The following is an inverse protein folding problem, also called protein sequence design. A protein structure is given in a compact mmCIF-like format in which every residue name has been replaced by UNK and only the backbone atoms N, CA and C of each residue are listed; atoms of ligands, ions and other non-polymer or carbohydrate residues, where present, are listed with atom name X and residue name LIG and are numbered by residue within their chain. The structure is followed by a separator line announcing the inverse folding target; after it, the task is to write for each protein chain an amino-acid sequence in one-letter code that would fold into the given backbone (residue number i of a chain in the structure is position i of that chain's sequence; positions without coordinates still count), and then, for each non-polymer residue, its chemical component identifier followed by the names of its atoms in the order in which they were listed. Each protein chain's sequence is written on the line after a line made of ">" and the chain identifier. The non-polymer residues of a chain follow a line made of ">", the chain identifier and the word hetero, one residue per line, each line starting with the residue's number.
data_IF_154032221157
#
_entry.id   IF_154032221157
#
_cell.length_a   1.000
_cell.length_b   1.000
_cell.length_c   1.000
_cell.angle_alpha   90.00
_cell.angle_beta   90.00
_cell.angle_gamma   90.00
#
_symmetry.space_group_name_H-M   'P 1'
#
loop_
_entity.id
_entity.type
_entity.pdbx_description
1 polymer ?
#
# COMPACT_ATOMS: atom_id res chain seq x y z
N UNK A 1 5.01 23.54 76.64
CA UNK A 1 4.50 24.59 75.77
C UNK A 1 5.12 24.66 74.59
N UNK A 2 4.26 24.44 73.70
CA UNK A 2 4.10 24.97 72.07
C UNK A 2 3.79 24.41 71.40
N UNK A 3 2.81 24.33 70.44
CA UNK A 3 2.06 23.80 69.56
C UNK A 3 2.17 23.73 68.06
N UNK A 4 2.44 22.96 67.64
CA UNK A 4 3.20 22.53 66.27
C UNK A 4 1.86 22.88 65.11
N UNK A 5 1.73 23.56 64.24
CA UNK A 5 0.48 23.94 63.44
C UNK A 5 0.83 23.09 62.26
N UNK A 6 -0.03 21.62 61.87
CA UNK A 6 0.42 20.41 60.72
C UNK A 6 -0.68 21.89 59.85
N UNK A 7 -0.30 22.34 58.32
CA UNK A 7 -0.35 22.79 57.80
C UNK A 7 -0.72 21.32 56.76
N UNK A 8 -2.43 21.67 56.38
CA UNK A 8 -3.19 20.75 55.60
C UNK A 8 -3.25 21.39 54.21
N UNK A 9 -2.09 20.03 53.19
CA UNK A 9 -1.97 20.09 51.96
C UNK A 9 -3.57 19.80 51.07
N UNK A 10 -4.24 20.74 50.87
CA UNK A 10 -5.12 20.94 49.87
C UNK A 10 -4.46 20.12 48.86
N UNK A 11 -5.49 18.68 48.97
CA UNK A 11 -5.26 18.24 47.83
C UNK A 11 -5.88 18.41 46.52
N UNK A 12 -5.65 19.50 45.73
CA UNK A 12 -6.47 20.16 44.24
C UNK A 12 -6.55 18.96 43.08
N UNK A 13 -7.44 18.11 43.43
CA UNK A 13 -7.67 17.10 42.56
C UNK A 13 -7.53 17.58 41.39
N UNK A 14 -7.09 17.45 40.37
CA UNK A 14 -6.67 17.62 38.65
C UNK A 14 -8.18 17.17 37.81
N UNK A 15 -8.57 18.23 37.23
CA UNK A 15 -9.83 17.91 36.26
C UNK A 15 -10.12 16.68 35.57
N UNK A 16 -10.53 15.45 36.12
CA UNK A 16 -10.93 14.33 35.35
C UNK A 16 -11.63 14.87 34.38
N UNK A 17 -10.49 15.14 32.95
CA UNK A 17 -11.25 14.91 31.68
C UNK A 17 -11.92 14.31 31.56
N UNK A 18 -13.39 14.52 31.36
CA UNK A 18 -14.24 13.25 31.15
C UNK A 18 -13.59 12.54 30.00
N UNK A 19 -13.66 11.81 29.80
CA UNK A 19 -13.31 10.93 28.23
C UNK A 19 -14.28 10.88 27.94
N UNK A 20 -15.25 11.68 27.14
CA UNK A 20 -16.07 11.38 26.23
C UNK A 20 -15.89 10.36 25.02
N UNK A 21 -16.35 9.61 25.23
CA UNK A 21 -17.00 7.91 24.43
C UNK A 21 -16.90 8.83 23.38
N UNK A 22 -16.29 8.96 22.07
CA UNK A 22 -16.96 9.48 20.65
C UNK A 22 -18.05 7.88 20.56
N UNK A 23 -18.83 7.57 20.46
CA UNK A 23 -19.44 7.07 19.76
C UNK A 23 -19.44 7.04 18.17
N UNK A 24 -19.20 7.88 17.58
CA UNK A 24 -19.10 7.92 16.04
C UNK A 24 -17.49 8.15 15.50
N UNK A 25 -17.76 7.23 14.52
CA UNK A 25 -16.37 7.01 13.88
C UNK A 25 -16.12 8.89 13.17
N UNK A 26 -15.35 8.99 13.40
CA UNK A 26 -15.14 10.60 12.25
C UNK A 26 -14.48 10.39 10.80
N UNK A 27 -14.98 10.99 9.72
CA UNK A 27 -14.88 10.98 8.47
C UNK A 27 -13.94 12.44 8.18
N UNK A 28 -13.10 11.56 7.78
CA UNK A 28 -11.91 12.34 7.54
C UNK A 28 -12.25 12.83 5.91
N UNK A 29 -11.98 14.54 5.95
CA UNK A 29 -12.04 15.75 5.11
C UNK A 29 -10.27 15.55 4.24
N UNK A 30 -10.46 15.97 2.99
CA UNK A 30 -9.14 15.72 1.97
C UNK A 30 -7.80 16.46 2.24
N UNK A 31 -8.25 17.52 2.89
CA UNK A 31 -7.40 18.14 3.22
C UNK A 31 -6.62 17.90 4.98
N UNK A 32 -7.05 16.89 5.90
CA UNK A 32 -6.58 16.56 6.89
C UNK A 32 -5.84 15.03 6.46
N UNK A 33 -5.88 14.50 5.13
CA UNK A 33 -5.17 13.44 5.35
C UNK A 33 -3.83 13.91 4.83
N UNK A 34 -3.05 12.94 5.64
CA UNK A 34 -1.45 12.73 5.11
C UNK A 34 -0.68 11.42 4.72
N UNK A 35 -0.30 11.89 3.91
CA UNK A 35 0.30 10.64 2.96
C UNK A 35 1.80 10.60 3.17
N UNK A 36 2.07 9.97 4.05
CA UNK A 36 3.97 8.71 3.66
C UNK A 36 3.85 8.16 2.31
N UNK A 37 5.37 8.69 2.65
CA UNK A 37 6.28 7.73 1.25
C UNK A 37 6.64 6.45 1.74
N UNK A 38 6.52 5.21 0.75
CA UNK A 38 6.88 3.87 1.03
C UNK A 38 7.49 3.48 -0.19
N UNK A 39 8.82 2.82 0.51
CA UNK A 39 9.62 1.98 -0.47
C UNK A 39 9.23 0.49 -0.47
N UNK A 40 8.94 -0.07 -1.25
CA UNK A 40 8.82 -1.44 -1.63
C UNK A 40 9.79 -2.15 -2.94
N UNK A 41 10.78 -3.22 -2.25
CA UNK A 41 11.42 -4.02 -2.75
C UNK A 41 10.56 -5.45 -3.38
N UNK A 42 10.56 -5.84 -4.23
CA UNK A 42 9.68 -6.69 -5.19
C UNK A 42 10.33 -7.76 -5.32
N UNK A 43 11.54 -7.90 -5.40
CA UNK A 43 12.55 -9.08 -5.31
C UNK A 43 12.24 -9.75 -4.94
N UNK A 44 11.82 -11.38 -5.39
CA UNK A 44 11.55 -12.49 -4.89
C UNK A 44 10.43 -12.70 -4.31
N UNK A 45 9.31 -11.17 -4.48
CA UNK A 45 7.63 -11.30 -3.76
C UNK A 45 6.97 -12.23 -4.46
N UNK A 46 5.81 -12.49 -4.22
CA UNK A 46 4.78 -13.08 -4.88
C UNK A 46 4.00 -12.12 -5.34
N UNK A 47 3.84 -12.13 -6.68
CA UNK A 47 3.11 -10.78 -6.98
C UNK A 47 1.56 -10.56 -6.78
N UNK A 48 0.63 -11.80 -6.39
CA UNK A 48 -0.60 -11.81 -6.12
C UNK A 48 -0.53 -10.98 -4.27
N UNK A 49 0.43 -11.26 -3.47
CA UNK A 49 0.63 -11.17 -2.27
C UNK A 49 1.40 -9.74 -1.83
N UNK A 50 2.43 -9.34 -2.76
CA UNK A 50 2.80 -7.64 -2.92
C UNK A 50 1.59 -6.88 -3.46
N UNK A 51 0.50 -6.97 -4.21
CA UNK A 51 -0.49 -6.62 -4.75
C UNK A 51 -1.42 -6.17 -3.64
N UNK A 52 -1.38 -7.27 -2.83
CA UNK A 52 -2.45 -7.19 -1.70
C UNK A 52 -2.13 -6.14 -0.78
N UNK A 53 -0.64 -6.28 -0.36
CA UNK A 53 -0.26 -5.16 0.80
C UNK A 53 -0.18 -3.75 -0.35
N UNK A 54 0.19 -3.27 -1.85
CA UNK A 54 0.01 -2.60 -2.00
C UNK A 54 -1.21 -1.94 -1.81
N UNK A 55 -2.50 -2.57 -2.31
CA UNK A 55 -3.85 -2.66 -2.83
C UNK A 55 -4.34 -1.68 -1.13
N UNK A 56 -4.02 -2.36 -0.13
CA UNK A 56 -4.40 -2.47 1.06
C UNK A 56 -3.68 -0.65 1.78
N UNK A 57 -2.24 -0.49 1.42
CA UNK A 57 -1.62 0.91 1.55
C UNK A 57 -2.14 2.09 0.72
N UNK A 58 -2.56 1.77 -0.71
CA UNK A 58 -2.89 2.45 -1.04
C UNK A 58 -5.00 2.96 -1.05
N UNK A 59 -5.39 1.70 -0.87
CA UNK A 59 -6.08 2.62 -0.04
C UNK A 59 -6.57 3.07 1.39
N UNK A 60 -5.53 2.93 2.27
CA UNK A 60 -5.07 3.99 3.44
C UNK A 60 -6.19 2.65 4.44
N UNK A 61 -6.50 1.64 4.36
CA UNK A 61 -6.83 0.49 4.86
C UNK A 61 -5.95 0.33 6.38
N UNK A 62 -4.86 0.88 6.39
CA UNK A 62 -3.50 0.30 7.19
C UNK A 62 -3.59 1.65 8.83
N UNK A 63 -4.59 2.14 7.93
CA UNK A 63 -4.77 4.01 9.05
C UNK A 63 -5.90 3.85 9.91
N UNK A 64 -5.77 3.89 10.95
CA UNK A 64 -7.15 3.66 12.03
C UNK A 64 -8.35 4.76 11.16
N UNK A 65 -7.20 6.10 11.10
CA UNK A 65 -8.85 6.98 10.35
C UNK A 65 -8.67 6.77 9.04
N UNK A 66 -9.12 5.64 8.47
CA UNK A 66 -9.06 5.18 7.00
C UNK A 66 -10.91 5.73 6.26
N UNK A 67 -11.17 6.22 5.79
CA UNK A 67 -12.57 6.90 5.33
C UNK A 67 -12.48 6.00 3.93
N UNK A 68 -13.62 5.37 3.47
CA UNK A 68 -13.85 4.81 2.49
C UNK A 68 -13.96 6.00 1.55
N UNK A 69 -14.94 6.53 1.36
CA UNK A 69 -14.66 7.87 0.11
C UNK A 69 -13.61 8.79 -0.31
N UNK A 70 -12.64 8.86 0.73
CA UNK A 70 -11.47 9.70 0.33
C UNK A 70 -10.48 8.76 0.24
N UNK A 71 -9.28 9.49 -0.80
CA UNK A 71 -7.98 9.08 -0.57
C UNK A 71 -7.39 9.10 0.29
N UNK A 72 -7.36 7.79 1.50
CA UNK A 72 -6.26 8.19 2.58
C UNK A 72 -5.41 7.27 2.54
N UNK A 73 -4.60 6.94 1.11
CA UNK A 73 -3.90 6.28 1.15
C UNK A 73 -2.04 6.75 1.17
N UNK A 74 -1.24 6.12 0.98
CA UNK A 74 0.23 6.29 1.02
C UNK A 74 0.78 6.53 -0.38
N UNK A 75 2.17 6.94 -0.39
CA UNK A 75 2.16 6.99 -1.94
C UNK A 75 3.24 5.93 -1.78
N UNK A 76 3.34 4.73 -3.03
CA UNK A 76 4.45 3.83 -2.60
C UNK A 76 5.02 3.74 -4.18
N UNK A 77 5.98 3.71 -3.73
CA UNK A 77 7.25 3.24 -4.75
C UNK A 77 7.38 2.10 -4.50
N UNK A 78 7.57 1.19 -5.76
CA UNK A 78 8.02 -0.52 -6.25
C UNK A 78 9.07 -0.46 -6.91
N UNK A 79 10.00 -1.18 -6.15
CA UNK A 79 11.54 -1.51 -7.38
C UNK A 79 11.76 -2.96 -7.44
N UNK A 80 12.33 -3.06 -8.48
CA UNK A 80 12.98 -4.11 -8.69
C UNK A 80 11.62 -5.39 -9.12
N UNK A 81 10.65 -4.54 -10.47
CA UNK A 81 9.29 -4.79 -10.69
C UNK A 81 9.59 -6.25 -11.47
N UNK A 82 10.53 -6.26 -11.89
CA UNK A 82 11.12 -7.63 -12.95
C UNK A 82 11.09 -8.69 -12.45
N UNK A 83 11.83 -9.05 -11.16
CA UNK A 83 12.40 -9.97 -10.55
C UNK A 83 11.06 -10.62 -9.75
N UNK A 84 9.85 -9.90 -10.00
CA UNK A 84 8.84 -10.43 -9.30
C UNK A 84 8.34 -12.31 -9.87
N UNK A 85 8.18 -12.68 -8.56
CA UNK A 85 7.67 -14.39 -8.57
C UNK A 85 6.32 -14.47 -8.93
N UNK A 86 5.97 -15.54 -9.84
CA UNK A 86 4.38 -15.76 -10.15
C UNK A 86 4.57 -17.57 -9.51
N UNK A 87 3.71 -17.81 -8.56
CA UNK A 87 3.44 -18.94 -8.35
C UNK A 87 2.84 -19.87 -9.21
N UNK A 88 2.89 -21.29 -9.47
CA UNK A 88 2.26 -22.35 -10.34
C UNK A 88 2.64 -21.93 -11.81
N UNK A 89 2.23 -22.15 -12.67
CA UNK A 89 2.21 -22.42 -13.94
C UNK A 89 2.07 -21.01 -14.38
N UNK A 90 1.46 -19.87 -14.19
CA UNK A 90 1.35 -18.57 -14.20
C UNK A 90 2.36 -17.76 -15.98
N UNK A 91 2.99 -18.48 -15.46
CA UNK A 91 4.48 -17.73 -15.94
C UNK A 91 3.98 -18.17 -17.51
N UNK A 92 3.49 -19.62 -18.52
CA UNK A 92 3.42 -19.97 -19.32
C UNK A 92 2.02 -20.19 -19.60
N UNK A 93 1.02 -19.57 -18.90
CA UNK A 93 -0.39 -20.32 -19.08
C UNK A 93 -1.50 -19.15 -18.94
N UNK A 94 -0.77 -17.90 -17.84
CA UNK A 94 -1.78 -16.62 -17.96
C UNK A 94 -1.51 -15.71 -19.19
N UNK A 95 -2.39 -15.32 -19.60
CA UNK A 95 -2.52 -14.52 -20.70
C UNK A 95 -2.94 -12.97 -20.19
N UNK A 96 -2.82 -11.98 -20.90
CA UNK A 96 -3.66 -10.82 -20.46
C UNK A 96 -4.14 -10.42 -22.07
N UNK A 97 -5.52 -9.80 -22.47
CA UNK A 97 -6.12 -9.86 -23.35
C UNK A 97 -6.27 -8.00 -23.18
N UNK A 98 -6.82 -7.49 -24.39
CA UNK A 98 -6.97 -6.25 -24.28
C UNK A 98 -7.23 -6.21 -26.18
N UNK A 99 -8.85 -4.97 -26.18
CA UNK A 99 -9.34 -4.92 -27.17
C UNK A 99 -8.65 -3.53 -27.90
N UNK A 100 -8.70 -3.62 -29.06
CA UNK A 100 -8.04 -2.37 -29.84
C UNK A 100 -9.49 -1.33 -30.79
N UNK A 101 -10.89 -2.39 -30.32
CA UNK A 101 -11.89 -0.81 -30.73
C UNK A 101 -12.31 -1.52 -32.38
N UNK A 102 -11.60 -2.13 -32.76
CA UNK A 102 -12.13 -2.84 -34.37
C UNK A 102 -12.39 -4.36 -34.13
N UNK A 103 -13.62 -5.00 -34.76
CA UNK A 103 -13.76 -6.12 -35.12
C UNK A 103 -12.49 -7.33 -35.09
N UNK A 104 -12.58 -8.24 -34.27
CA UNK A 104 -11.95 -9.40 -34.26
C UNK A 104 -10.58 -8.75 -33.93
N UNK A 105 -10.42 -7.39 -33.29
CA UNK A 105 -9.48 -6.69 -32.18
C UNK A 105 -8.82 -7.28 -31.00
N UNK A 106 -9.12 -8.28 -30.62
CA UNK A 106 -8.31 -9.32 -29.42
C UNK A 106 -7.51 -9.48 -29.55
N UNK A 107 -6.44 -8.93 -28.79
CA UNK A 107 -4.81 -9.31 -28.63
C UNK A 107 -4.65 -9.82 -27.07
N UNK A 108 -3.47 -10.42 -27.27
CA UNK A 108 -3.15 -11.63 -26.17
C UNK A 108 -1.34 -11.25 -25.95
N UNK A 109 -1.18 -11.64 -24.81
CA UNK A 109 0.27 -11.03 -24.40
C UNK A 109 0.41 -11.61 -22.95
N UNK A 110 1.65 -12.70 -23.28
CA UNK A 110 2.01 -13.57 -22.14
C UNK A 110 2.49 -12.57 -20.71
N UNK A 111 2.46 -12.99 -19.64
CA UNK A 111 3.15 -12.56 -18.47
C UNK A 111 4.60 -12.48 -18.97
N UNK A 112 5.32 -12.89 -19.71
CA UNK A 112 6.90 -13.84 -19.97
C UNK A 112 7.22 -12.11 -20.61
N UNK A 113 6.28 -12.11 -22.10
CA UNK A 113 6.48 -11.35 -22.33
C UNK A 113 6.73 -9.33 -22.17
N UNK A 114 5.63 -9.42 -21.45
CA UNK A 114 5.68 -8.32 -20.47
C UNK A 114 6.60 -7.83 -19.45
N UNK A 115 6.94 -8.95 -18.78
CA UNK A 115 8.08 -8.64 -17.74
C UNK A 115 9.40 -8.89 -18.34
N UNK A 116 9.64 -9.25 -19.82
CA UNK A 116 10.77 -8.92 -20.42
C UNK A 116 10.92 -8.05 -21.49
N UNK A 117 9.46 -6.88 -21.95
CA UNK A 117 8.99 -5.96 -22.41
C UNK A 117 9.59 -4.92 -22.12
N UNK A 118 9.70 -3.57 -22.84
CA UNK A 118 9.30 -2.16 -21.99
C UNK A 118 9.30 -1.76 -21.17
N UNK A 119 7.86 -2.19 -20.28
CA UNK A 119 7.39 -2.11 -19.30
C UNK A 119 6.98 -3.27 -18.09
N UNK A 120 8.01 -3.56 -17.61
CA UNK A 120 7.93 -4.73 -16.85
C UNK A 120 7.21 -4.22 -15.36
N UNK A 121 6.95 -3.33 -14.93
CA UNK A 121 6.77 -2.92 -13.95
C UNK A 121 4.55 -2.96 -14.15
N UNK A 122 4.33 -2.89 -15.31
CA UNK A 122 2.80 -3.02 -16.07
C UNK A 122 2.16 -4.59 -15.27
N UNK A 123 3.02 -5.41 -15.31
CA UNK A 123 2.46 -6.46 -14.68
C UNK A 123 2.34 -6.23 -13.05
N UNK A 124 2.26 -5.93 -11.97
CA UNK A 124 2.09 -5.28 -10.74
C UNK A 124 1.17 -3.93 -10.89
N UNK A 125 1.08 -3.27 -11.52
CA UNK A 125 0.20 -1.91 -12.14
C UNK A 125 -0.89 -2.74 -12.00
N UNK A 126 -1.26 -3.93 -13.31
CA UNK A 126 -2.42 -4.49 -13.61
C UNK A 126 -2.93 -5.39 -12.34
N UNK A 127 -1.83 -5.77 -11.23
CA UNK A 127 -2.37 -6.60 -10.69
C UNK A 127 -3.07 -6.16 -9.47
N UNK A 128 -2.57 -4.64 -8.50
CA UNK A 128 -2.86 -3.70 -8.34
C UNK A 128 -4.29 -3.21 -8.57
N UNK A 129 -4.27 -2.70 -9.70
CA UNK A 129 -5.79 -1.90 -9.93
C UNK A 129 -6.67 -2.81 -9.81
N UNK A 130 -6.58 -4.32 -10.54
CA UNK A 130 -7.53 -5.42 -9.98
C UNK A 130 -7.98 -5.89 -8.75
N UNK A 131 -6.94 -5.47 -7.60
CA UNK A 131 -7.54 -5.46 -6.57
C UNK A 131 -8.37 -4.51 -5.87
N UNK A 132 -8.35 -2.64 -6.53
CA UNK A 132 -8.72 -1.70 -5.84
C UNK A 132 -10.32 -1.83 -6.48
N UNK A 133 -11.57 -1.16 -6.13
CA UNK A 133 -12.73 -1.25 -6.23
C UNK A 133 -12.49 -0.31 -7.57
N UNK A 134 -13.15 -0.57 -8.74
CA UNK A 134 -13.58 0.24 -9.68
C UNK A 134 -14.06 2.29 -9.70
N UNK A 135 -13.54 2.91 -10.23
CA UNK A 135 -14.41 3.93 -10.32
C UNK A 135 -13.20 5.33 -10.12
N UNK A 136 -14.37 6.61 -9.98
CA UNK A 136 -13.19 7.98 -9.96
C UNK A 136 -12.21 7.76 -9.16
N UNK A 137 -12.33 7.38 -7.78
CA UNK A 137 -11.27 7.35 -6.82
C UNK A 137 -10.13 6.25 -6.67
N UNK A 138 -10.86 4.85 -7.70
CA UNK A 138 -9.46 4.44 -7.84
C UNK A 138 -8.11 5.17 -8.91
N UNK A 139 -8.81 5.62 -9.80
CA UNK A 139 -8.33 6.54 -10.54
C UNK A 139 -7.42 7.54 -10.09
N UNK A 140 -7.75 8.14 -8.79
CA UNK A 140 -6.95 8.83 -8.00
C UNK A 140 -6.00 8.15 -7.07
N UNK A 141 -6.00 6.98 -6.65
CA UNK A 141 -5.16 5.74 -5.76
C UNK A 141 -3.93 5.18 -6.80
N UNK A 142 -3.97 4.87 -7.82
CA UNK A 142 -3.54 4.77 -8.45
C UNK A 142 -2.06 5.62 -9.04
N UNK A 143 -2.22 6.93 -9.17
CA UNK A 143 -1.63 8.00 -9.53
C UNK A 143 -0.26 8.41 -8.06
N UNK A 144 -0.98 6.96 -6.78
CA UNK A 144 -0.24 7.44 -5.70
C UNK A 144 1.20 5.98 -6.20
N UNK A 145 0.74 5.12 -7.08
CA UNK A 145 1.74 3.91 -7.62
C UNK A 145 2.72 4.38 -8.42
N UNK A 146 4.01 3.97 -7.91
CA UNK A 146 5.02 4.41 -8.56
C UNK A 146 5.92 3.08 -9.00
N UNK A 147 5.55 2.55 -10.16
CA UNK A 147 6.70 0.90 -10.35
C UNK A 147 8.05 1.43 -10.82
N UNK A 148 9.02 0.49 -10.83
CA UNK A 148 10.14 0.70 -11.38
C UNK A 148 10.52 -0.62 -11.55
N UNK A 149 11.12 -0.86 -12.77
CA UNK A 149 11.92 -2.59 -13.23
C UNK A 149 13.60 -2.35 -12.57
N UNK A 150 13.92 -1.46 -12.19
CA UNK A 150 15.46 -1.43 -11.95
C UNK A 150 15.53 -1.06 -10.20
N UNK A 151 16.60 -0.86 -9.44
CA UNK A 151 16.08 -0.82 -8.26
C UNK A 151 16.41 0.76 -8.05
N UNK A 152 16.65 1.19 -8.87
CA UNK A 152 17.09 2.93 -9.44
C UNK A 152 15.43 3.27 -8.96
N UNK A 153 15.37 4.93 -8.15
CA UNK A 153 14.13 5.77 -8.16
C UNK A 153 14.40 7.15 -8.68
N UNK A 154 13.74 8.21 -8.70
CA UNK A 154 13.98 9.33 -8.99
C UNK A 154 13.53 10.25 -7.62
N UNK A 155 12.67 9.42 -6.33
CA UNK A 155 11.78 9.48 -5.44
C UNK A 155 12.74 9.72 -3.65
N UNK A 156 14.24 9.88 -4.00
CA UNK A 156 15.27 9.91 -3.14
C UNK A 156 14.49 11.20 -1.98
N UNK A 157 14.49 12.56 -2.79
CA UNK A 157 14.18 13.64 -2.17
C UNK A 157 13.05 13.69 -1.52
N UNK A 158 11.95 12.25 -1.30
CA UNK A 158 10.93 12.56 -0.47
C UNK A 158 11.02 11.57 0.41
N UNK A 159 12.38 11.09 0.57
CA UNK A 159 12.94 9.67 1.83
C UNK A 159 11.58 8.97 2.13
N UNK A 160 11.48 7.62 0.99
CA UNK A 160 10.49 7.00 1.16
C UNK A 160 10.94 5.91 2.36
N UNK A 161 10.15 5.26 3.19
CA UNK A 161 10.73 4.60 4.12
C UNK A 161 10.51 3.42 3.46
N UNK A 162 11.43 2.66 3.84
CA UNK A 162 11.19 1.22 3.53
C UNK A 162 10.26 0.25 3.95
N UNK A 163 9.20 -0.40 3.55
CA UNK A 163 8.71 -1.48 4.01
C UNK A 163 9.21 -2.62 3.53
N UNK A 164 9.82 -3.71 4.81
CA UNK A 164 10.11 -5.36 4.29
C UNK A 164 8.49 -6.42 4.56
N UNK A 165 8.61 -6.48 3.50
CA UNK A 165 7.08 -7.03 2.70
C UNK A 165 7.89 -8.82 2.99
N UNK A 166 8.89 -9.03 3.17
CA UNK A 166 9.04 -10.53 3.15
C UNK A 166 9.33 -10.95 4.49
N UNK A 167 9.08 -10.13 5.58
CA UNK A 167 9.09 -10.01 6.94
C UNK A 167 7.42 -10.29 7.62
N UNK A 168 6.70 -9.66 6.63
CA UNK A 168 6.00 -9.36 7.41
C UNK A 168 4.82 -10.74 7.25
N UNK A 169 4.85 -12.13 6.41
CA UNK A 169 4.80 -13.32 6.61
C UNK A 169 5.60 -14.47 5.35
N UNK A 170 5.95 -15.18 5.73
CA UNK A 170 6.86 -16.09 5.35
C UNK A 170 6.28 -16.71 4.23
N UNK A 171 4.94 -16.55 3.91
CA UNK A 171 4.49 -16.69 2.20
C UNK A 171 4.38 -15.82 1.53
N UNK A 172 5.11 -14.36 1.55
CA UNK A 172 5.50 -13.64 0.67
C UNK A 172 6.48 -13.81 -0.44
N UNK A 173 7.36 -14.54 0.05
CA UNK A 173 8.80 -15.00 -0.42
C UNK A 173 8.07 -16.02 -1.11
N UNK A 174 8.99 -17.23 -1.84
CA UNK A 174 8.79 -18.47 -2.64
C UNK A 174 10.35 -18.55 -1.98
N UNK A 175 10.40 -19.95 -0.93
CA UNK A 175 11.55 -20.05 -0.95
C UNK A 175 11.91 -21.19 -1.77
N UNK A 176 12.96 -20.93 -2.51
CA UNK A 176 13.25 -22.14 -3.93
C UNK A 176 13.20 -23.52 -3.30
N UNK A 177 12.66 -24.76 -3.62
CA UNK A 177 12.33 -26.08 -3.11
C UNK A 177 13.99 -26.37 -3.30
N UNK A 178 14.77 -26.73 -2.52
CA UNK A 178 15.85 -27.39 -2.57
C UNK A 178 15.82 -29.18 -3.20
#
# INVERSE_FOLDING_TARGET
>A
LTAGAIHGAAFVGAPQAGMSLMKTTRSLKPAEVTKNWVLIDAEGLVLGRLATIIATRLRGKHKPQFTPHVDCGDNIVVINAEKVVLTGNKVGQKLFHYHTGHPGGIKERTITQRLTGKHPGEVVEKAVERMITRGPLQRAQMKHLYVYAGSEHPHDGQKPVKLDVAAMNRKNTVTPES
#
